data_IF_161478627611
#
_entry.id   IF_161478627611
#
_cell.length_a   1.000
_cell.length_b   1.000
_cell.length_c   1.000
_cell.angle_alpha   90.00
_cell.angle_beta   90.00
_cell.angle_gamma   90.00
#
_symmetry.space_group_name_H-M   'P 1'
#
loop_
_entity.id
_entity.type
_entity.pdbx_description
1 polymer ?
#
# COMPACT_ATOMS: atom_id res chain seq x y z
N UNK A 1 -0.69 63.17 20.77
CA UNK A 1 -0.73 62.95 19.36
C UNK A 1 -0.65 61.04 19.79
N UNK A 2 -1.85 60.10 19.51
CA UNK A 2 -1.79 58.94 19.67
C UNK A 2 -1.65 57.85 18.48
N UNK A 3 -0.46 57.08 18.52
CA UNK A 3 0.21 56.31 17.26
C UNK A 3 -0.84 54.75 17.52
N UNK A 4 -1.25 54.46 17.17
CA UNK A 4 -2.00 52.92 17.21
C UNK A 4 -1.09 52.21 16.45
N UNK A 5 -0.55 51.19 16.77
CA UNK A 5 0.28 50.02 16.92
C UNK A 5 -0.76 49.15 15.97
N UNK A 6 -0.62 48.73 14.72
CA UNK A 6 -1.93 47.63 14.66
C UNK A 6 -1.35 46.26 14.38
N UNK A 7 -0.91 45.36 15.06
CA UNK A 7 -0.70 44.59 15.78
C UNK A 7 -0.98 43.68 14.00
N UNK A 8 0.12 43.06 13.02
CA UNK A 8 -0.77 41.73 12.64
C UNK A 8 -0.49 40.59 12.85
N UNK A 9 -1.39 39.94 12.89
CA UNK A 9 -1.53 38.76 13.43
C UNK A 9 -1.76 37.78 12.44
N UNK A 10 -0.24 37.05 12.51
CA UNK A 10 -0.22 36.28 11.18
C UNK A 10 -1.39 34.79 11.80
N UNK A 11 -2.27 35.12 11.32
CA UNK A 11 -2.88 33.29 11.29
C UNK A 11 -2.13 32.23 10.62
N UNK A 12 -1.00 31.61 11.38
CA UNK A 12 -0.18 30.34 10.96
C UNK A 12 -1.87 29.04 11.28
N UNK A 13 -2.39 29.04 9.87
CA UNK A 13 -3.33 28.09 9.53
C UNK A 13 -2.73 26.63 10.44
N UNK A 14 -3.30 25.90 11.42
CA UNK A 14 -2.77 24.70 11.78
C UNK A 14 -4.00 23.84 10.97
N UNK A 15 -3.35 23.16 9.91
CA UNK A 15 -3.94 22.23 9.25
C UNK A 15 -4.68 21.05 10.22
N UNK A 16 -5.29 20.23 10.35
CA UNK A 16 -5.58 19.31 11.34
C UNK A 16 -4.09 18.20 11.48
N UNK A 17 -3.55 18.43 12.72
CA UNK A 17 -2.47 18.12 13.05
C UNK A 17 -2.83 15.94 13.22
N UNK A 18 -2.36 15.17 11.79
CA UNK A 18 -2.52 13.89 12.12
C UNK A 18 -2.55 12.85 13.45
N UNK A 19 -3.70 12.17 13.58
CA UNK A 19 -3.61 11.70 14.81
C UNK A 19 -2.43 10.62 14.85
N UNK A 20 -1.82 10.38 16.14
CA UNK A 20 -0.61 9.58 16.27
C UNK A 20 -1.08 8.10 15.56
N UNK A 21 -0.19 7.12 15.03
CA UNK A 21 -0.26 5.94 14.35
C UNK A 21 -0.78 5.10 15.68
N UNK A 22 -1.51 4.20 15.99
CA UNK A 22 -1.82 3.19 17.09
C UNK A 22 -0.37 2.26 17.10
N UNK A 23 -0.56 1.31 18.21
CA UNK A 23 1.04 0.40 18.29
C UNK A 23 1.08 -0.77 17.98
N UNK A 24 -0.86 -0.45 18.04
CA UNK A 24 -1.02 -2.38 17.35
C UNK A 24 -0.64 -2.98 15.54
N UNK A 25 -0.68 -3.44 15.01
CA UNK A 25 -0.73 -3.85 14.07
C UNK A 25 -1.36 -3.42 13.17
N UNK A 26 -2.87 -3.75 13.48
CA UNK A 26 -3.91 -3.41 13.13
C UNK A 26 -4.45 -2.09 12.53
N UNK A 27 -4.46 -1.61 13.56
CA UNK A 27 -4.66 -0.18 13.87
C UNK A 27 -3.85 0.78 12.96
N UNK A 28 -2.25 0.45 12.88
CA UNK A 28 -1.28 1.29 12.44
C UNK A 28 -1.11 1.26 10.86
N UNK A 29 -1.56 -0.72 10.43
CA UNK A 29 -2.01 -0.28 8.89
C UNK A 29 -2.78 0.50 8.46
N UNK A 30 -4.31 0.41 8.81
CA UNK A 30 -5.50 1.68 8.82
C UNK A 30 -4.93 3.03 8.93
N UNK A 31 -4.40 2.95 9.81
CA UNK A 31 -3.25 4.56 9.86
C UNK A 31 -2.57 4.75 8.76
N UNK A 32 -1.81 3.89 7.94
CA UNK A 32 -1.00 4.03 7.00
C UNK A 32 -1.95 3.84 5.57
N UNK A 33 -2.78 3.36 5.58
CA UNK A 33 -3.71 3.81 4.83
C UNK A 33 -4.36 5.06 4.62
N UNK A 34 -5.01 5.55 5.49
CA UNK A 34 -6.15 6.57 5.51
C UNK A 34 -5.29 8.41 5.88
N UNK A 35 -4.46 8.30 7.05
CA UNK A 35 -3.74 9.29 7.18
C UNK A 35 -2.25 9.60 6.53
N UNK A 36 -1.29 8.15 6.67
CA UNK A 36 0.12 8.84 6.00
C UNK A 36 0.13 9.50 5.09
N UNK A 37 -0.76 9.81 4.04
CA UNK A 37 -0.98 10.73 3.17
C UNK A 37 -0.30 12.18 3.51
N UNK A 38 -0.99 12.44 4.30
CA UNK A 38 -1.03 14.13 4.92
C UNK A 38 0.04 14.13 6.33
N UNK A 39 0.32 12.97 6.59
CA UNK A 39 1.27 13.31 7.81
C UNK A 39 2.72 13.61 7.22
N UNK A 40 3.22 14.09 8.37
CA UNK A 40 4.86 14.48 8.00
C UNK A 40 5.55 13.06 7.97
N UNK A 41 6.83 13.18 7.30
CA UNK A 41 7.83 12.08 7.40
C UNK A 41 8.16 11.70 8.67
N UNK A 42 8.39 12.48 9.79
CA UNK A 42 8.57 12.41 10.83
C UNK A 42 7.56 11.49 11.68
N UNK A 43 5.72 11.55 11.71
CA UNK A 43 5.15 10.84 12.14
C UNK A 43 4.73 9.77 11.13
N UNK A 44 5.14 9.37 10.30
CA UNK A 44 5.56 8.51 9.13
C UNK A 44 6.47 7.44 9.96
N UNK A 45 7.37 8.08 10.08
CA UNK A 45 8.59 7.17 10.61
C UNK A 45 8.32 6.33 11.75
N UNK A 46 7.55 7.12 12.73
CA UNK A 46 7.56 6.64 13.83
C UNK A 46 5.82 5.40 13.98
N UNK A 47 5.33 5.89 12.93
CA UNK A 47 4.46 4.78 12.74
C UNK A 47 4.88 3.42 12.20
N UNK A 48 5.87 3.74 11.62
CA UNK A 48 6.52 2.65 10.84
C UNK A 48 7.64 1.83 12.08
N UNK A 49 8.25 2.57 13.00
CA UNK A 49 8.69 2.00 14.12
C UNK A 49 7.60 0.74 14.88
N UNK A 50 6.54 1.87 15.47
CA UNK A 50 5.64 1.05 15.66
C UNK A 50 5.07 -0.09 15.62
N UNK A 51 4.59 -0.15 13.90
CA UNK A 51 4.48 -1.23 12.74
C UNK A 51 5.69 -2.48 12.77
N UNK A 52 6.33 -1.90 12.88
CA UNK A 52 8.73 -2.97 12.71
C UNK A 52 7.76 -4.21 14.38
N UNK A 53 7.88 -3.59 15.40
CA UNK A 53 7.62 -3.88 16.64
C UNK A 53 6.37 -4.93 16.83
N UNK A 54 5.27 -4.33 16.78
CA UNK A 54 4.02 -5.33 16.67
C UNK A 54 3.72 -5.90 15.04
N UNK A 55 4.72 -6.26 14.10
CA UNK A 55 4.91 -7.16 12.80
C UNK A 55 5.89 -8.23 13.36
N UNK A 56 6.47 -8.25 14.60
CA UNK A 56 7.81 -8.93 14.98
C UNK A 56 9.02 -9.32 14.00
N UNK A 57 9.18 -8.07 13.51
CA UNK A 57 10.38 -7.98 12.33
C UNK A 57 11.52 -9.14 12.09
N UNK A 58 12.21 -8.43 13.69
CA UNK A 58 13.49 -9.29 13.93
C UNK A 58 13.14 -10.70 13.89
N UNK A 59 11.86 -11.95 13.92
CA UNK A 59 11.47 -12.94 13.53
C UNK A 59 11.09 -13.05 12.47
N UNK A 60 10.84 -12.09 11.34
CA UNK A 60 10.72 -12.85 10.17
C UNK A 60 11.91 -13.02 9.40
N UNK A 61 11.51 -13.56 7.93
CA UNK A 61 12.25 -14.04 7.10
C UNK A 61 11.35 -13.61 5.33
N UNK A 62 11.92 -13.75 4.42
CA UNK A 62 11.52 -15.11 3.04
C UNK A 62 10.91 -15.77 3.02
N UNK A 63 11.42 -16.43 3.91
CA UNK A 63 10.63 -17.89 3.93
C UNK A 63 9.88 -18.50 5.27
N UNK A 64 9.81 -16.84 6.12
CA UNK A 64 8.82 -17.26 7.80
C UNK A 64 8.30 -15.67 7.46
N UNK A 65 7.26 -15.37 6.76
CA UNK A 65 6.59 -14.04 6.68
C UNK A 65 5.28 -14.32 7.77
N UNK A 66 5.38 -12.96 8.38
CA UNK A 66 3.87 -12.50 9.54
C UNK A 66 2.27 -12.65 8.51
N UNK A 67 2.03 -13.26 9.02
CA UNK A 67 0.57 -12.92 8.28
C UNK A 67 -0.95 -13.54 9.04
N UNK A 68 -1.90 -12.70 8.93
CA UNK A 68 -3.14 -12.64 9.38
C UNK A 68 -4.11 -11.79 8.87
N UNK A 69 -5.15 -11.82 9.76
CA UNK A 69 -6.22 -10.64 9.36
C UNK A 69 -6.13 -9.51 10.47
N UNK A 70 -6.88 -8.61 9.69
CA UNK A 70 -7.11 -7.01 10.25
C UNK A 70 -8.90 -6.56 9.94
N UNK A 71 -8.45 -5.75 10.93
CA UNK A 71 -10.36 -4.59 11.36
C UNK A 71 -10.45 -4.23 9.68
N UNK A 72 -11.55 -4.42 9.18
CA UNK A 72 -12.31 -3.97 8.28
C UNK A 72 -12.09 -1.95 8.37
N UNK A 73 -11.57 -1.19 6.59
CA UNK A 73 -11.93 -0.04 6.88
C UNK A 73 -13.01 0.39 7.23
N UNK A 74 -13.27 1.45 7.83
CA UNK A 74 -14.59 2.38 8.04
C UNK A 74 -14.86 3.23 6.97
N UNK A 75 -16.30 3.80 6.43
CA UNK A 75 -16.39 4.51 5.83
C UNK A 75 -15.53 5.55 5.69
N UNK A 76 -15.01 6.19 6.30
CA UNK A 76 -14.59 7.55 6.44
C UNK A 76 -12.90 7.37 5.99
N UNK A 77 -12.81 5.90 6.48
CA UNK A 77 -10.99 5.36 5.55
C UNK A 77 -10.91 4.82 4.76
N UNK A 78 -12.01 4.51 4.11
CA UNK A 78 -12.13 4.85 2.69
C UNK A 78 -12.75 6.00 1.77
N UNK A 79 -13.02 6.90 1.96
CA UNK A 79 -13.42 7.99 1.81
C UNK A 79 -12.07 8.82 1.31
N UNK A 80 -11.23 8.00 1.51
CA UNK A 80 -9.96 9.68 1.81
C UNK A 80 -9.59 9.21 0.17
N UNK A 81 -9.66 7.85 -0.77
CA UNK A 81 -8.94 7.78 -2.04
C UNK A 81 -10.00 8.56 -3.05
N UNK A 82 -11.27 9.26 -2.55
CA UNK A 82 -11.98 9.97 -3.22
C UNK A 82 -12.96 9.15 -4.16
N UNK A 83 -13.38 8.11 -3.48
CA UNK A 83 -14.50 7.42 -4.72
C UNK A 83 -15.81 7.58 -4.26
N UNK A 84 -16.65 7.82 -5.43
CA UNK A 84 -17.89 8.61 -5.43
C UNK A 84 -19.16 7.74 -5.69
N UNK A 85 -18.66 6.24 -5.51
CA UNK A 85 -19.75 5.49 -4.74
C UNK A 85 -19.75 4.85 -3.68
N UNK A 86 -20.63 5.11 -2.90
CA UNK A 86 -20.76 4.41 -1.27
C UNK A 86 -20.88 2.97 -2.14
N UNK A 87 -19.63 1.91 -1.30
CA UNK A 87 -19.40 0.96 -1.31
C UNK A 87 -19.86 0.40 0.02
N UNK A 88 -20.01 -0.82 0.52
CA UNK A 88 -20.16 -1.38 2.21
C UNK A 88 -19.07 -2.04 2.35
N UNK A 89 -18.18 -0.90 3.03
CA UNK A 89 -16.78 -1.34 4.15
C UNK A 89 -16.98 -2.47 4.26
N UNK A 90 -18.13 -3.03 5.33
CA UNK A 90 -18.26 -4.30 6.07
C UNK A 90 -18.13 -5.57 4.69
N UNK A 91 -17.91 -5.51 3.50
CA UNK A 91 -17.83 -6.61 2.55
C UNK A 91 -16.04 -6.96 2.47
N UNK A 92 -15.55 -5.48 2.60
CA UNK A 92 -14.12 -5.74 2.23
C UNK A 92 -13.72 -6.67 3.47
N UNK A 93 -13.22 -7.52 3.31
CA UNK A 93 -12.46 -8.41 4.46
C UNK A 93 -10.63 -7.71 4.41
N UNK A 94 -10.32 -7.56 5.98
CA UNK A 94 -8.43 -7.65 5.87
C UNK A 94 -7.93 -8.49 6.12
N UNK A 95 -6.83 -8.04 5.26
CA UNK A 95 -5.61 -9.07 5.41
C UNK A 95 -4.02 -8.47 5.96
N UNK A 96 -3.72 -8.82 6.44
CA UNK A 96 -2.05 -8.20 6.57
C UNK A 96 -0.99 -9.51 6.25
N UNK A 97 0.06 -9.38 5.36
CA UNK A 97 1.06 -9.92 5.24
C UNK A 97 2.80 -8.30 6.12
N UNK A 98 3.65 -9.45 6.54
CA UNK A 98 4.71 -8.64 6.99
C UNK A 98 5.92 -9.37 6.99
N UNK A 99 7.03 -9.36 6.32
CA UNK A 99 8.16 -9.63 5.95
C UNK A 99 9.45 -9.29 5.93
N UNK A 100 10.51 -9.70 6.28
CA UNK A 100 12.15 -8.71 6.02
C UNK A 100 12.84 -10.23 4.58
N UNK A 101 13.27 -9.12 3.55
CA UNK A 101 13.90 -9.93 2.77
C UNK A 101 15.16 -8.47 1.96
N UNK A 102 15.91 -9.44 1.52
CA UNK A 102 17.12 -8.49 1.14
C UNK A 102 17.44 -8.04 -0.23
N UNK A 103 17.03 -6.44 -0.17
CA UNK A 103 17.04 -5.30 -1.32
C UNK A 103 17.48 -4.29 -0.96
N UNK A 104 17.59 -3.59 -1.70
CA UNK A 104 18.19 -1.76 -1.53
C UNK A 104 16.59 -1.24 -1.56
N UNK A 105 16.43 -0.01 -1.40
CA UNK A 105 14.78 0.48 -1.21
C UNK A 105 15.22 1.24 -2.71
N UNK A 106 16.54 1.63 -3.14
CA UNK A 106 16.23 2.19 -4.43
C UNK A 106 16.45 1.17 -5.44
N UNK A 107 16.75 -0.02 -5.23
CA UNK A 107 16.28 -1.17 -6.75
C UNK A 107 14.57 -1.39 -6.51
N UNK A 108 14.23 -1.34 -5.30
CA UNK A 108 13.01 -1.80 -4.61
C UNK A 108 11.56 -0.82 -5.58
N UNK A 109 12.53 0.49 -5.15
CA UNK A 109 11.96 1.44 -6.00
C UNK A 109 11.67 1.69 -7.49
N UNK A 110 12.50 1.19 -8.17
CA UNK A 110 13.14 0.65 -9.90
C UNK A 110 11.49 -0.69 -9.93
N UNK A 111 11.64 -1.01 -9.13
CA UNK A 111 10.93 -2.75 -9.45
C UNK A 111 9.24 -2.43 -9.26
N UNK A 112 8.76 -1.52 -8.33
CA UNK A 112 7.77 -0.91 -7.66
C UNK A 112 7.18 -0.25 -8.74
N UNK A 113 7.67 1.13 -9.32
CA UNK A 113 7.12 2.05 -9.70
C UNK A 113 7.31 1.06 -11.47
N UNK A 114 8.31 0.30 -12.58
CA UNK A 114 8.48 0.02 -12.97
C UNK A 114 7.14 -0.01 -14.05
N UNK A 115 6.66 0.64 -15.04
CA UNK A 115 5.86 1.12 -16.35
C UNK A 115 5.27 -0.47 -16.78
N UNK A 116 5.64 -1.49 -16.68
CA UNK A 116 5.35 -2.99 -16.73
C UNK A 116 6.09 -4.06 -16.18
N UNK A 117 5.07 -4.24 -15.07
CA UNK A 117 4.85 -4.99 -14.18
C UNK A 117 4.62 -6.18 -14.67
N UNK A 118 4.27 -6.84 -15.95
CA UNK A 118 4.11 -8.26 -16.22
C UNK A 118 5.61 -8.56 -17.10
N UNK A 119 6.49 -7.67 -17.33
CA UNK A 119 8.11 -8.19 -17.07
C UNK A 119 8.46 -8.52 -16.63
N UNK A 120 8.54 -8.19 -15.37
CA UNK A 120 8.54 -8.91 -14.01
C UNK A 120 8.07 -9.61 -13.01
N UNK A 121 6.85 -9.66 -13.29
CA UNK A 121 6.02 -10.96 -12.36
C UNK A 121 5.07 -11.15 -13.67
N UNK A 122 5.30 -12.19 -14.84
CA UNK A 122 4.87 -12.68 -15.62
C UNK A 122 3.64 -13.61 -15.43
N UNK A 123 3.57 -14.55 -14.26
CA UNK A 123 2.60 -15.20 -13.77
C UNK A 123 1.46 -14.18 -13.11
N UNK A 124 1.50 -13.25 -12.87
CA UNK A 124 0.60 -12.87 -11.92
C UNK A 124 -0.38 -12.23 -13.26
N UNK A 125 0.04 -11.20 -14.48
CA UNK A 125 -0.65 -10.99 -15.40
C UNK A 125 -0.45 -11.41 -16.59
N UNK A 126 -1.64 -11.18 -17.29
CA UNK A 126 -1.65 -11.41 -18.96
C UNK A 126 -1.38 -10.35 -19.55
N UNK A 127 -1.92 -8.90 -19.25
CA UNK A 127 -1.31 -7.57 -19.21
C UNK A 127 -1.56 -6.96 -17.90
N UNK A 128 0.04 -5.67 -18.56
CA UNK A 128 -0.40 -4.44 -17.60
C UNK A 128 0.27 -3.40 -17.80
N UNK A 129 -0.84 -2.46 -17.81
CA UNK A 129 0.00 -0.85 -18.89
C UNK A 129 -0.31 0.16 -17.35
N UNK A 130 0.70 0.45 -17.09
CA UNK A 130 0.87 1.97 -16.00
C UNK A 130 0.70 3.25 -16.79
N UNK A 131 0.36 4.27 -16.56
CA UNK A 131 0.26 5.39 -16.60
C UNK A 131 0.94 6.45 -16.13
N UNK A 132 1.64 7.53 -15.80
CA UNK A 132 1.40 8.16 -14.62
C UNK A 132 0.61 9.43 -14.30
N UNK A 133 -0.43 9.70 -13.90
CA UNK A 133 -1.23 10.78 -13.47
C UNK A 133 -0.50 11.84 -13.18
N UNK A 134 0.57 12.14 -12.89
CA UNK A 134 1.71 13.14 -11.98
C UNK A 134 2.62 13.46 -12.75
N UNK A 135 3.41 14.44 -12.11
CA UNK A 135 4.85 14.79 -12.76
C UNK A 135 6.01 13.34 -12.82
N UNK A 136 5.94 12.32 -13.32
CA UNK A 136 7.00 11.35 -12.77
C UNK A 136 8.82 11.58 -12.73
N UNK A 137 8.55 13.08 -13.53
CA UNK A 137 10.55 13.51 -13.43
C UNK A 137 10.57 14.24 -12.19
N UNK A 138 9.59 14.87 -11.60
CA UNK A 138 9.72 15.48 -10.48
C UNK A 138 10.11 14.49 -9.29
N UNK A 139 9.27 13.27 -9.62
CA UNK A 139 9.80 12.03 -8.45
C UNK A 139 10.77 11.53 -8.53
N UNK A 140 11.21 11.64 -9.95
CA UNK A 140 12.54 11.08 -10.09
C UNK A 140 13.89 11.43 -9.91
N UNK A 141 13.52 13.28 -10.20
CA UNK A 141 14.92 14.53 -9.80
C UNK A 141 14.52 14.27 -8.06
N UNK A 142 14.09 14.00 -7.61
CA UNK A 142 13.53 14.19 -6.08
C UNK A 142 12.77 15.13 -5.51
N UNK A 143 12.46 16.02 -6.53
CA UNK A 143 11.54 17.69 -6.62
C UNK A 143 10.30 17.81 -6.07
N UNK A 144 9.66 15.64 -6.26
CA UNK A 144 8.53 15.85 -5.71
C UNK A 144 8.22 14.46 -4.77
N UNK A 145 7.91 14.21 -3.39
CA UNK A 145 8.19 12.98 -3.04
C UNK A 145 6.93 11.71 -3.18
N UNK A 146 6.15 12.36 -4.09
CA UNK A 146 5.28 11.49 -4.41
C UNK A 146 5.09 11.11 -6.01
N UNK A 147 4.59 9.87 -6.73
CA UNK A 147 4.03 9.82 -8.01
C UNK A 147 2.76 9.39 -7.60
N UNK A 148 1.92 9.69 -8.86
CA UNK A 148 0.56 8.68 -9.20
C UNK A 148 0.62 8.28 -10.03
N UNK A 149 -0.58 7.40 -10.60
CA UNK A 149 -0.76 6.47 -11.56
C UNK A 149 -2.43 5.99 -12.07
N UNK A 150 -2.71 5.73 -12.56
CA UNK A 150 -3.82 4.67 -13.37
C UNK A 150 -2.88 3.50 -13.68
N UNK A 151 -3.81 2.42 -13.50
CA UNK A 151 -3.26 0.92 -14.32
C UNK A 151 -4.13 0.53 -15.00
N UNK A 152 -4.23 -0.23 -16.27
CA UNK A 152 -4.78 -0.96 -16.65
C UNK A 152 -4.32 -2.70 -16.91
N UNK A 153 -5.29 -3.74 -16.39
CA UNK A 153 -4.67 -4.58 -16.04
C UNK A 153 -5.26 -6.01 -16.47
N UNK A 154 -5.19 -7.31 -16.94
CA UNK A 154 -5.55 -8.30 -16.80
C UNK A 154 -5.08 -8.98 -16.05
N UNK A 155 -5.12 -9.74 -14.94
CA UNK A 155 -4.81 -10.71 -13.70
C UNK A 155 -4.77 -11.89 -14.13
N UNK A 156 -4.01 -12.81 -13.44
CA UNK A 156 -4.24 -14.55 -13.57
C UNK A 156 -4.84 -14.74 -12.27
N UNK A 157 -5.81 -14.62 -11.66
CA UNK A 157 -6.86 -15.05 -10.54
C UNK A 157 -7.18 -16.70 -10.74
N UNK A 158 -6.66 -17.80 -9.73
CA UNK A 158 -6.54 -19.18 -9.33
C UNK A 158 -7.79 -19.75 -9.94
N UNK A 159 -8.87 -18.94 -10.46
CA UNK A 159 -10.29 -19.59 -10.88
C UNK A 159 -10.83 -18.88 -12.46
N UNK A 160 -10.09 -17.62 -12.60
CA UNK A 160 -10.45 -17.00 -13.71
C UNK A 160 -9.77 -15.81 -14.32
N UNK A 161 -9.31 -15.16 -15.02
CA UNK A 161 -8.76 -13.66 -15.48
C UNK A 161 -9.79 -13.00 -14.84
N UNK A 162 -9.35 -12.25 -15.02
CA UNK A 162 -9.94 -10.52 -14.85
C UNK A 162 -9.34 -9.58 -15.15
N UNK A 163 -10.07 -8.44 -15.54
CA UNK A 163 -9.54 -7.09 -16.04
C UNK A 163 -10.31 -6.05 -15.37
N UNK A 164 -9.05 -5.29 -15.01
CA UNK A 164 -9.52 -3.84 -13.53
C UNK A 164 -8.76 -3.04 -14.09
N UNK A 165 -9.24 -1.78 -13.93
CA UNK A 165 -8.80 -0.36 -13.57
C UNK A 165 -8.18 0.05 -12.10
N UNK A 166 -6.85 0.26 -11.82
CA UNK A 166 -6.35 0.55 -10.45
C UNK A 166 -5.76 1.80 -10.62
N UNK A 167 -6.49 2.31 -9.62
CA UNK A 167 -5.56 3.89 -9.37
C UNK A 167 -4.21 3.64 -7.98
N UNK A 168 -3.18 4.62 -7.91
CA UNK A 168 -2.51 4.06 -7.36
C UNK A 168 -1.20 5.42 -7.07
N UNK A 169 -0.18 5.15 -6.01
CA UNK A 169 0.56 6.20 -5.84
C UNK A 169 1.96 5.66 -4.95
N UNK A 170 2.89 6.27 -4.99
CA UNK A 170 3.91 5.63 -4.42
C UNK A 170 4.70 7.30 -3.56
N UNK A 171 4.80 7.43 -2.48
CA UNK A 171 5.39 8.27 -1.72
C UNK A 171 7.08 7.82 -1.18
N UNK A 172 7.86 8.46 -1.80
CA UNK A 172 9.28 8.29 -0.84
C UNK A 172 9.38 8.90 0.39
N UNK A 173 9.37 9.09 1.62
CA UNK A 173 9.79 9.15 3.00
C UNK A 173 11.42 9.92 3.11
N UNK A 174 12.04 10.55 3.49
CA UNK A 174 13.06 11.11 3.71
C UNK A 174 13.45 10.64 5.28
N UNK A 175 14.49 9.66 5.68
CA UNK A 175 15.22 9.99 7.02
C UNK A 175 15.01 11.22 7.51
N UNK A 176 14.58 11.42 8.67
CA UNK A 176 14.34 12.88 9.36
C UNK A 176 15.72 12.80 10.34
N UNK A 177 15.98 13.67 10.98
CA UNK A 177 16.63 14.08 12.18
C UNK A 177 18.20 13.40 12.07
N UNK A 178 19.15 13.49 10.88
CA UNK A 178 20.41 12.43 10.79
C UNK A 178 20.95 11.56 11.59
N UNK A 179 19.64 11.10 11.81
CA UNK A 179 19.80 9.31 12.66
C UNK A 179 19.66 8.30 11.34
N UNK A 180 21.32 8.26 11.05
CA UNK A 180 20.86 6.99 10.16
C UNK A 180 20.45 5.42 11.07
N UNK A 181 19.96 5.46 12.00
CA UNK A 181 18.91 3.87 12.27
C UNK A 181 17.71 4.10 11.58
N UNK A 182 17.54 5.20 11.08
CA UNK A 182 16.23 5.23 10.04
C UNK A 182 16.16 5.41 8.25
N UNK A 183 16.41 4.08 7.68
CA UNK A 183 16.63 4.53 6.26
C UNK A 183 15.05 5.05 5.77
N UNK A 184 15.45 5.08 4.83
CA UNK A 184 14.31 5.95 4.02
C UNK A 184 13.22 4.91 3.30
N UNK A 185 12.02 5.13 3.33
CA UNK A 185 11.11 4.32 3.20
C UNK A 185 10.52 4.37 1.64
N UNK A 186 9.37 3.77 1.42
CA UNK A 186 8.76 3.39 0.61
C UNK A 186 6.98 3.10 0.71
N UNK A 187 6.08 4.04 0.76
CA UNK A 187 4.73 3.95 0.78
C UNK A 187 3.93 4.07 -0.65
N UNK A 188 3.56 2.18 -1.13
CA UNK A 188 2.76 2.56 -2.09
C UNK A 188 1.28 2.41 -2.07
N UNK A 189 0.32 2.84 -2.16
CA UNK A 189 -1.16 2.93 -2.11
C UNK A 189 -1.44 2.71 -3.30
N UNK A 190 -2.70 1.63 -2.81
CA UNK A 190 -3.42 0.92 -4.43
C UNK A 190 -5.09 0.87 -4.49
N UNK A 191 -5.79 0.81 -5.00
CA UNK A 191 -7.16 0.93 -4.85
C UNK A 191 -8.09 0.45 -6.19
N UNK A 192 -9.06 -0.34 -6.00
CA UNK A 192 -9.91 -0.61 -7.41
C UNK A 192 -11.06 0.62 -7.39
N UNK A 193 -10.80 1.50 -7.96
CA UNK A 193 -12.09 2.64 -8.13
C UNK A 193 -13.24 2.40 -8.66
N UNK A 194 -13.92 0.74 -9.03
CA UNK A 194 -14.90 0.26 -9.76
C UNK A 194 -14.66 -1.37 -9.65
N UNK A 195 -15.71 -2.21 -9.41
CA UNK A 195 -15.51 -3.08 -10.09
C UNK A 195 -15.10 -3.74 -11.00
N UNK A 196 -14.23 -5.08 -10.86
CA UNK A 196 -13.52 -5.38 -12.23
C UNK A 196 -14.01 -6.58 -12.84
N UNK A 197 -13.96 -6.87 -13.89
CA UNK A 197 -14.68 -7.34 -15.17
C UNK A 197 -13.47 -8.49 -15.54
N UNK A 198 -15.09 -9.14 -15.14
CA UNK A 198 -14.47 -11.31 -15.54
C UNK A 198 -14.70 -11.00 -17.21
N UNK A 199 -13.62 -11.98 -17.90
CA UNK A 199 -13.85 -12.94 -19.03
C UNK A 199 -14.93 -13.60 -19.12
N UNK A 200 -15.80 -14.24 -18.94
CA UNK A 200 -16.74 -15.21 -18.73
C UNK A 200 -16.99 -15.01 -17.45
N UNK A 201 -17.98 -14.10 -17.31
CA UNK A 201 -17.99 -13.81 -15.37
C UNK A 201 -19.17 -15.09 -15.09
N UNK A 202 -19.22 -15.82 -14.51
CA UNK A 202 -19.58 -16.84 -13.61
C UNK A 202 -20.68 -15.95 -12.94
N UNK A 203 -22.11 -15.91 -12.75
CA UNK A 203 -23.14 -14.85 -12.04
C UNK A 203 -22.85 -14.53 -10.69
N UNK A 204 -22.04 -15.42 -10.19
CA UNK A 204 -21.44 -15.90 -8.40
C UNK A 204 -19.93 -15.14 -8.54
N UNK A 205 -19.34 -14.56 -9.94
CA UNK A 205 -18.05 -14.46 -9.47
C UNK A 205 -17.98 -12.57 -9.31
N UNK A 206 -17.82 -11.56 -8.53
CA UNK A 206 -17.55 -10.55 -8.84
C UNK A 206 -16.09 -9.81 -7.59
N UNK A 207 -15.57 -8.86 -7.97
CA UNK A 207 -14.57 -8.69 -7.44
C UNK A 207 -14.80 -6.82 -7.50
N UNK A 208 -15.03 -6.41 -6.37
CA UNK A 208 -16.23 -5.67 -5.82
C UNK A 208 -15.36 -4.12 -5.29
N UNK A 209 -14.65 -4.85 -4.94
CA UNK A 209 -13.24 -3.58 -3.58
C UNK A 209 -12.06 -3.85 -3.38
N UNK A 210 -10.55 -3.42 -3.25
CA UNK A 210 -9.76 -3.98 -3.29
C UNK A 210 -8.87 -2.35 -2.68
N UNK A 211 -8.46 -2.34 -1.33
CA UNK A 211 -7.96 -1.22 -0.70
C UNK A 211 -6.43 -2.06 -0.31
N UNK A 212 -5.58 -1.26 -0.91
CA UNK A 212 -3.99 -2.01 -0.84
C UNK A 212 -3.37 -0.70 0.36
N UNK A 213 -2.27 -0.99 0.95
CA UNK A 213 -1.53 -0.23 2.00
C UNK A 213 0.04 -1.21 1.17
N UNK A 214 1.14 -0.72 0.49
CA UNK A 214 2.20 -1.30 0.70
C UNK A 214 3.53 -0.40 1.46
N UNK A 215 3.95 -0.79 2.63
CA UNK A 215 5.15 -0.28 3.66
C UNK A 215 6.26 -0.90 3.34
N UNK A 216 7.46 0.14 2.58
CA UNK A 216 8.50 -0.76 2.47
C UNK A 216 9.89 0.37 3.08
N UNK A 217 10.26 -0.26 4.30
CA UNK A 217 11.47 0.32 5.09
C UNK A 217 12.37 -0.60 4.92
N UNK A 218 14.02 0.29 4.41
CA UNK A 218 15.18 -0.28 4.63
C UNK A 218 16.00 0.03 5.88
N UNK A 219 15.48 -0.83 6.83
CA UNK A 219 15.87 -1.20 8.21
C UNK A 219 17.35 -1.36 8.62
N UNK A 220 18.20 -1.53 8.04
CA UNK A 220 19.19 -1.34 7.61
C UNK A 220 19.83 -1.95 6.32
N UNK A 221 21.19 -1.35 6.20
CA UNK A 221 21.78 -1.66 4.50
C UNK A 221 21.54 -2.95 4.01
N UNK A 222 20.42 -2.68 2.38
CA UNK A 222 20.08 -4.00 1.51
C UNK A 222 19.04 -4.78 2.32
N UNK A 223 18.55 -4.64 3.19
CA UNK A 223 17.58 -5.20 4.36
C UNK A 223 16.40 -4.41 3.98
N UNK A 224 14.86 -5.24 3.80
CA UNK A 224 13.67 -4.35 3.66
C UNK A 224 12.82 -4.94 4.74
N UNK A 225 12.54 -4.20 5.40
CA UNK A 225 10.89 -4.72 6.47
C UNK A 225 9.83 -4.20 5.37
N UNK A 226 8.86 -5.07 4.69
CA UNK A 226 7.92 -4.42 3.98
C UNK A 226 6.37 -5.59 5.04
N UNK A 227 5.63 -4.65 5.39
CA UNK A 227 4.41 -4.89 5.51
C UNK A 227 3.45 -4.46 4.55
N UNK A 228 2.81 -5.23 4.60
CA UNK A 228 1.45 -5.31 3.56
C UNK A 228 -0.08 -5.46 4.10
N UNK A 229 -1.26 -4.18 3.97
CA UNK A 229 -2.31 -4.46 4.24
C UNK A 229 -3.43 -4.14 3.08
N UNK A 230 -3.82 -5.34 3.10
CA UNK A 230 -5.22 -5.38 1.82
C UNK A 230 -6.65 -5.38 2.69
N UNK A 231 -7.34 -5.15 2.11
CA UNK A 231 -9.02 -4.72 2.13
C UNK A 231 -9.38 -5.29 0.93
N UNK A 232 -10.31 -6.30 0.95
CA UNK A 232 -11.01 -7.26 -0.35
C UNK A 232 -11.93 -7.71 0.23
N UNK A 233 -13.17 -7.39 -1.36
CA UNK A 233 -14.08 -8.12 -1.35
C UNK A 233 -14.29 -8.79 -3.04
N UNK A 234 -14.11 -10.00 -2.86
CA UNK A 234 -13.83 -10.88 -4.24
C UNK A 234 -14.94 -12.09 -3.26
N UNK A 235 -16.08 -12.26 -4.52
CA UNK A 235 -16.34 -13.59 -4.60
C UNK A 235 -16.12 -14.51 -5.84
N UNK A 236 -15.91 -15.75 -5.84
CA UNK A 236 -15.55 -16.55 -6.91
C UNK A 236 -16.33 -17.75 -6.93
N UNK A 237 -16.63 -18.29 -8.13
CA UNK A 237 -17.79 -19.07 -8.27
C UNK A 237 -18.43 -20.12 -7.21
N UNK A 238 -19.29 -20.75 -7.09
CA UNK A 238 -19.77 -21.65 -6.36
C UNK A 238 -19.81 -21.48 -4.96
N UNK A 239 -20.02 -19.99 -4.83
CA UNK A 239 -20.09 -19.18 -3.24
C UNK A 239 -18.58 -18.99 -2.34
N UNK A 240 -17.68 -19.16 -2.85
CA UNK A 240 -16.84 -18.86 -2.30
C UNK A 240 -16.00 -17.57 -2.00
N UNK A 241 -15.85 -16.73 -0.99
CA UNK A 241 -15.64 -15.39 -0.75
C UNK A 241 -14.46 -15.15 -0.27
N UNK A 242 -13.89 -14.15 -0.12
CA UNK A 242 -13.00 -13.57 0.97
C UNK A 242 -12.97 -13.62 2.65
N UNK A 243 -14.43 -14.01 2.71
CA UNK A 243 -14.60 -14.64 4.16
C UNK A 243 -13.96 -15.87 3.91
N UNK A 244 -14.04 -16.71 3.28
CA UNK A 244 -13.42 -18.16 3.85
C UNK A 244 -11.88 -18.13 3.74
N UNK A 245 -11.57 -18.54 5.05
CA UNK A 245 -9.97 -19.15 5.09
C UNK A 245 -8.99 -19.61 4.06
N UNK A 246 -9.95 -20.71 3.54
CA UNK A 246 -9.37 -21.23 2.10
C UNK A 246 -8.98 -19.81 0.84
N UNK A 247 -9.47 -19.43 0.71
CA UNK A 247 -10.04 -18.21 -0.37
C UNK A 247 -8.42 -17.02 0.74
N UNK A 248 -8.72 -16.00 1.79
CA UNK A 248 -7.89 -15.42 2.39
C UNK A 248 -6.72 -15.88 1.99
N UNK A 249 -6.38 -17.16 2.79
CA UNK A 249 -4.83 -17.81 2.76
C UNK A 249 -4.38 -17.95 1.26
N UNK A 250 -5.17 -18.31 0.57
CA UNK A 250 -4.21 -18.32 -1.03
C UNK A 250 -3.90 -16.79 -1.20
N UNK A 251 -4.56 -16.06 -1.00
CA UNK A 251 -4.67 -14.21 -1.15
C UNK A 251 -3.33 -14.14 -0.41
N UNK A 252 -3.20 -14.42 0.71
CA UNK A 252 -2.08 -14.50 1.96
C UNK A 252 -0.64 -14.95 0.82
N UNK A 253 -0.91 -16.08 0.75
CA UNK A 253 0.44 -16.86 -0.10
C UNK A 253 1.04 -16.43 -1.45
N UNK A 254 -0.45 -15.68 -2.53
CA UNK A 254 0.26 -15.16 -3.53
C UNK A 254 1.02 -13.63 -3.00
N UNK A 255 0.75 -13.26 -1.93
CA UNK A 255 1.54 -11.78 -1.55
C UNK A 255 2.95 -12.60 -1.10
N UNK A 256 2.72 -12.96 -0.29
CA UNK A 256 4.71 -13.64 0.25
C UNK A 256 5.21 -14.43 -1.07
N UNK A 257 4.51 -15.07 -2.23
CA UNK A 257 5.41 -15.80 -3.60
C UNK A 257 5.49 -14.13 -3.79
N UNK A 258 5.04 -12.95 -4.07
CA UNK A 258 5.29 -11.32 -4.82
C UNK A 258 6.88 -11.78 -3.64
N UNK A 259 6.69 -11.12 -2.33
CA UNK A 259 7.77 -11.08 -1.94
C UNK A 259 9.05 -11.55 -2.52
N UNK A 260 9.04 -13.07 -2.40
CA UNK A 260 10.18 -14.37 -2.71
C UNK A 260 10.69 -13.81 -4.15
N UNK A 261 9.48 -13.70 -5.51
CA UNK A 261 10.28 -12.95 -6.54
C UNK A 261 10.54 -11.34 -6.73
N UNK A 262 10.31 -10.66 -5.99
CA UNK A 262 11.24 -9.68 -5.56
C UNK A 262 12.57 -9.67 -5.27
N UNK A 263 12.59 -10.89 -4.32
CA UNK A 263 13.93 -11.06 -4.10
C UNK A 263 14.77 -10.97 -4.91
N UNK A 264 14.29 -12.58 -5.74
CA UNK A 264 15.29 -13.10 -7.14
C UNK A 264 15.47 -11.86 -7.72
N UNK A 265 14.24 -10.85 -8.44
CA UNK A 265 14.91 -9.85 -9.23
C UNK A 265 15.71 -8.55 -8.43
N UNK A 266 15.62 -8.73 -7.31
CA UNK A 266 16.61 -7.34 -6.33
C UNK A 266 18.03 -8.43 -6.87
N UNK A 267 18.48 -9.54 -6.59
CA UNK A 267 19.68 -10.30 -6.51
C UNK A 267 20.34 -10.16 -8.23
N UNK A 268 19.45 -9.57 -9.19
CA UNK A 268 19.73 -9.42 -10.55
C UNK A 268 20.40 -8.08 -10.86
#
# INVERSE_FOLDING_TARGET
>A
MRACLAGLFLLVGCGPVAEPAPADLDGNLRWFWSDSKDASDADVIEAALKLQLAGKADTLSADKPGRGFITRLTPDEIAVVGLKDVVDPAKARGFFVTNVFPCTLDKLETIVSALDQKAQYPEAYDDYTRTYTSDVAKYQDRSAPTVTWDVNLTAKLVTAPYSSTLKGGLRRVAPVGGKPAFGPMLLARTWLPGPATFKNPDPSTSFEQDYQIEIFWERAPGEIFHAYGMWRDLRLGLGFTTEDNGVANTIMTGLTDWDKKTVEICKR
#
